data_IF_146326798255
#
_entry.id   IF_146326798255
#
_cell.length_a   1.000
_cell.length_b   1.000
_cell.length_c   1.000
_cell.angle_alpha   90.00
_cell.angle_beta   90.00
_cell.angle_gamma   90.00
#
_symmetry.space_group_name_H-M   'P 1'
#
loop_
_entity.id
_entity.type
_entity.pdbx_description
1 polymer ?
#
# COMPACT_ATOMS: atom_id res chain seq x y z
N UNK A 1 -2.20 -7.38 -8.14
CA UNK A 1 -0.75 -7.68 -7.57
C UNK A 1 -0.48 -6.32 -7.45
N UNK A 2 0.55 -5.74 -6.77
CA UNK A 2 0.97 -4.47 -6.09
C UNK A 2 2.39 -4.47 -5.60
N UNK A 3 3.52 -3.20 -5.86
CA UNK A 3 4.15 -2.74 -5.04
C UNK A 3 4.30 -2.10 -4.22
N UNK A 4 4.65 -1.94 -3.03
CA UNK A 4 4.54 -0.48 -2.02
C UNK A 4 5.95 -0.31 -1.59
N UNK A 5 6.34 0.70 -1.52
CA UNK A 5 7.74 1.41 -0.73
C UNK A 5 7.55 2.01 0.14
N UNK A 6 7.92 1.97 1.38
CA UNK A 6 8.66 3.80 2.64
C UNK A 6 9.87 3.69 2.37
N UNK A 7 10.56 4.87 1.75
CA UNK A 7 11.88 5.05 2.12
C UNK A 7 12.05 6.20 3.32
N UNK A 8 13.05 6.14 3.88
CA UNK A 8 13.33 6.98 5.42
C UNK A 8 14.46 8.14 5.19
N UNK A 9 14.42 8.37 4.24
CA UNK A 9 15.25 9.61 3.79
C UNK A 9 15.83 10.71 4.32
N UNK A 10 16.33 11.97 4.00
CA UNK A 10 16.02 13.46 4.08
C UNK A 10 15.22 13.66 4.19
N UNK A 11 14.03 13.45 2.88
CA UNK A 11 12.48 13.19 3.39
C UNK A 11 12.06 11.91 3.32
N UNK A 12 10.81 11.80 4.04
CA UNK A 12 10.09 10.46 4.31
C UNK A 12 9.25 10.40 2.67
N UNK A 13 9.79 9.18 1.86
CA UNK A 13 9.03 9.26 0.56
C UNK A 13 8.61 7.95 0.33
N UNK A 14 7.30 7.93 -0.17
CA UNK A 14 6.52 6.41 -0.04
C UNK A 14 5.64 6.10 -1.57
N UNK A 15 6.15 5.34 -2.06
CA UNK A 15 5.57 4.79 -3.21
C UNK A 15 4.90 3.84 -3.65
N UNK A 16 3.93 3.71 -4.23
CA UNK A 16 2.42 2.50 -4.70
C UNK A 16 2.52 2.14 -6.26
N UNK A 17 2.80 1.67 -6.93
CA UNK A 17 2.36 1.03 -8.00
C UNK A 17 0.64 -0.30 -7.90
N UNK A 18 -0.27 0.29 -8.52
CA UNK A 18 -1.87 -0.29 -8.05
C UNK A 18 -1.99 -1.24 -9.31
N UNK A 19 -1.60 -2.80 -9.34
CA UNK A 19 -2.12 -2.85 -10.62
C UNK A 19 -2.95 -4.14 -10.59
N UNK A 20 -3.82 -3.80 -11.60
CA UNK A 20 -5.42 -4.54 -11.65
C UNK A 20 -5.91 -4.93 -12.83
N UNK A 21 -6.57 -5.62 -12.14
CA UNK A 21 -7.57 -6.49 -13.73
C UNK A 21 -8.78 -5.66 -13.68
N UNK A 22 -8.87 -4.46 -14.94
CA UNK A 22 -9.99 -4.17 -14.68
C UNK A 22 -11.14 -4.58 -15.30
N UNK A 23 -11.42 -5.86 -15.61
CA UNK A 23 -12.38 -6.77 -16.15
C UNK A 23 -12.80 -7.20 -14.57
N UNK A 24 -12.44 -6.89 -13.96
CA UNK A 24 -13.00 -7.50 -12.47
C UNK A 24 -13.17 -6.54 -11.36
N UNK A 25 -12.11 -5.71 -11.30
CA UNK A 25 -12.60 -4.10 -10.74
C UNK A 25 -12.54 -2.78 -11.36
N UNK A 26 -13.50 -1.91 -11.37
CA UNK A 26 -13.58 -0.16 -11.42
C UNK A 26 -12.39 0.13 -10.15
N UNK A 27 -11.81 1.20 -10.72
CA UNK A 27 -11.39 2.12 -10.12
C UNK A 27 -11.70 3.26 -10.45
N UNK A 28 -10.90 4.30 -9.58
CA UNK A 28 -10.97 5.88 -9.93
C UNK A 28 -9.86 6.74 -8.72
N UNK A 29 -9.43 7.28 -9.14
CA UNK A 29 -8.10 8.34 -8.48
C UNK A 29 -9.48 9.30 -7.70
N UNK A 30 -9.14 9.49 -6.67
CA UNK A 30 -9.53 10.91 -6.00
C UNK A 30 -9.36 11.67 -4.83
N UNK A 31 -9.30 12.83 -5.53
CA UNK A 31 -8.82 13.64 -4.97
C UNK A 31 -10.01 14.75 -4.34
N UNK A 32 -9.64 14.59 -2.46
CA UNK A 32 -10.35 15.54 -1.80
C UNK A 32 -9.38 16.23 -0.86
N UNK A 33 -10.36 16.94 0.25
CA UNK A 33 -9.17 18.42 0.93
C UNK A 33 -8.38 17.51 1.94
N UNK A 34 -8.67 16.53 2.38
CA UNK A 34 -8.04 15.79 3.26
C UNK A 34 -6.99 14.35 2.95
N UNK A 35 -7.33 14.08 1.91
CA UNK A 35 -6.90 12.97 1.24
C UNK A 35 -6.73 12.58 -0.22
N UNK A 36 -5.98 12.10 -0.60
CA UNK A 36 -5.62 11.27 -2.07
C UNK A 36 -5.83 9.94 -1.70
N UNK A 37 -6.33 9.57 -2.96
CA UNK A 37 -6.57 8.00 -2.62
C UNK A 37 -7.03 7.29 -4.19
N UNK A 38 -6.75 5.76 -4.66
CA UNK A 38 -7.21 5.35 -5.83
C UNK A 38 -8.99 4.70 -4.62
N UNK A 39 -10.06 5.23 -5.41
CA UNK A 39 -11.20 4.41 -4.51
C UNK A 39 -11.46 3.02 -5.80
N UNK A 40 -11.25 1.81 -5.00
CA UNK A 40 -12.20 1.04 -5.58
C UNK A 40 -13.97 0.97 -5.30
N UNK A 41 -14.75 1.07 -6.30
CA UNK A 41 -16.08 0.79 -6.30
C UNK A 41 -16.42 -0.40 -5.89
N UNK A 42 -17.18 -0.66 -4.60
CA UNK A 42 -17.68 -1.72 -4.01
C UNK A 42 -19.47 -1.60 -4.47
N UNK A 43 -19.68 -3.14 -4.00
CA UNK A 43 -21.13 -3.54 -4.22
C UNK A 43 -22.14 -2.71 -3.04
N UNK A 44 -21.73 -1.52 -2.27
CA UNK A 44 -22.99 -0.80 -1.91
C UNK A 44 -22.78 0.49 -3.11
N UNK A 45 -22.36 0.44 -3.91
CA UNK A 45 -22.11 2.04 -4.96
C UNK A 45 -21.09 2.77 -4.54
N UNK A 46 -20.26 2.80 -3.51
CA UNK A 46 -19.46 3.66 -3.08
C UNK A 46 -17.81 2.99 -3.36
N UNK A 47 -17.16 4.35 -3.51
CA UNK A 47 -15.48 4.34 -3.78
C UNK A 47 -14.76 4.02 -2.70
N UNK A 48 -14.42 3.26 -2.80
CA UNK A 48 -13.71 2.84 -0.77
C UNK A 48 -12.13 3.02 -1.05
N UNK A 49 -11.53 3.77 -0.10
CA UNK A 49 -9.81 4.20 0.10
C UNK A 49 -9.51 3.60 0.54
N UNK A 50 -8.90 2.13 -0.06
CA UNK A 50 -7.82 1.35 0.20
C UNK A 50 -6.55 1.44 0.11
N UNK A 51 -6.69 2.35 -0.53
CA UNK A 51 -5.02 2.79 -1.22
C UNK A 51 -5.03 4.31 -1.21
N UNK A 52 -4.45 4.93 -0.19
CA UNK A 52 -4.64 6.38 -0.23
C UNK A 52 -3.54 7.39 1.12
N UNK A 53 -3.65 8.04 0.64
CA UNK A 53 -2.68 9.32 1.14
C UNK A 53 -3.20 9.88 2.54
N UNK A 54 -3.11 10.23 3.53
CA UNK A 54 -3.97 11.50 4.64
C UNK A 54 -3.16 12.93 4.52
N UNK A 55 -3.60 13.63 4.55
CA UNK A 55 -3.01 15.12 4.66
C UNK A 55 -1.62 14.86 6.17
N UNK A 56 -2.61 14.41 6.78
CA UNK A 56 -1.87 13.87 8.35
C UNK A 56 -0.61 13.03 7.96
N UNK A 57 -0.18 12.78 6.56
CA UNK A 57 0.69 11.75 6.17
C UNK A 57 0.47 10.34 6.22
N UNK A 58 -0.46 9.82 6.97
CA UNK A 58 -0.84 8.28 7.09
C UNK A 58 -0.90 8.17 5.70
N UNK A 59 -0.04 6.92 4.93
CA UNK A 59 -0.65 6.40 4.46
C UNK A 59 -0.70 5.13 4.50
N UNK A 60 -1.80 4.42 3.69
CA UNK A 60 -2.18 2.65 4.04
C UNK A 60 -2.27 2.09 2.28
N UNK A 61 -2.35 0.86 2.63
CA UNK A 61 -2.20 -0.19 1.08
C UNK A 61 -2.61 -1.28 1.09
N UNK A 62 -3.82 -2.03 0.44
CA UNK A 62 -3.69 -3.20 0.40
C UNK A 62 -3.14 -3.86 -0.51
N UNK A 63 -3.09 -5.16 -0.64
CA UNK A 63 -2.16 -5.75 -1.78
C UNK A 63 -2.41 -7.05 -1.45
N UNK A 64 -2.74 -7.61 -3.16
CA UNK A 64 -3.31 -9.12 -3.17
C UNK A 64 -2.38 -10.38 -2.38
N UNK A 65 -2.67 -11.12 -1.42
CA UNK A 65 -1.67 -12.44 -0.97
C UNK A 65 -2.13 -13.69 -1.48
N UNK A 66 -2.05 -14.80 -1.40
CA UNK A 66 -2.50 -15.82 -1.41
C UNK A 66 -2.93 -15.91 -0.15
N UNK A 67 -4.14 -16.42 0.63
CA UNK A 67 -5.15 -16.12 1.54
C UNK A 67 -3.99 -17.47 2.38
N UNK A 68 -3.97 -16.73 3.66
CA UNK A 68 -3.91 -18.04 5.18
C UNK A 68 -5.10 -18.35 5.55
N UNK A 69 -5.49 -19.74 5.81
CA UNK A 69 -6.75 -20.17 6.12
C UNK A 69 -7.25 -19.90 7.32
N UNK A 70 -6.47 -19.37 8.68
CA UNK A 70 -6.51 -18.36 10.01
C UNK A 70 -6.22 -17.23 9.71
N UNK A 71 -7.02 -16.44 8.18
CA UNK A 71 -7.02 -15.32 8.18
C UNK A 71 -8.62 -15.06 7.71
N UNK A 72 -9.36 -16.46 7.31
CA UNK A 72 -10.14 -16.57 6.90
C UNK A 72 -11.59 -15.44 7.56
N UNK A 73 -12.43 -14.48 6.85
CA UNK A 73 -13.19 -14.16 6.81
C UNK A 73 -14.09 -14.32 8.53
N UNK A 74 -14.42 -13.43 9.70
CA UNK A 74 -14.94 -13.74 10.44
C UNK A 74 -15.80 -12.50 11.07
N UNK A 75 -17.18 -13.10 11.78
CA UNK A 75 -17.60 -11.38 12.25
C UNK A 75 -17.65 -11.49 13.86
N UNK A 76 -17.58 -10.62 14.53
CA UNK A 76 -17.71 -10.21 16.00
C UNK A 76 -16.91 -9.55 16.34
N UNK A 77 -16.92 -8.86 17.96
CA UNK A 77 -15.74 -7.85 18.27
C UNK A 77 -14.48 -7.95 18.29
N UNK A 78 -14.21 -9.68 18.41
CA UNK A 78 -12.93 -9.58 18.39
C UNK A 78 -12.28 -9.72 17.18
N UNK A 79 -12.94 -9.53 15.82
CA UNK A 79 -12.39 -9.58 14.34
C UNK A 79 -12.71 -7.99 13.78
N UNK A 80 -11.01 -7.53 13.14
CA UNK A 80 -11.21 -6.17 12.42
C UNK A 80 -10.98 -6.95 11.24
N UNK A 81 -11.55 -6.47 9.96
CA UNK A 81 -10.66 -6.76 9.06
C UNK A 81 -9.86 -5.83 8.05
N UNK A 82 -8.86 -6.35 7.27
CA UNK A 82 -7.89 -5.45 6.97
C UNK A 82 -8.14 -4.39 5.94
N UNK A 83 -9.20 -4.72 5.05
CA UNK A 83 -9.87 -3.58 4.43
C UNK A 83 -10.43 -2.36 5.02
N UNK A 84 -11.05 -3.00 6.37
CA UNK A 84 -11.47 -1.55 7.29
C UNK A 84 -10.86 -1.17 8.24
N UNK A 85 -9.75 -2.11 8.28
CA UNK A 85 -8.67 -1.19 9.34
C UNK A 85 -7.65 -0.03 8.48
N UNK A 86 -7.58 -0.80 7.05
CA UNK A 86 -6.83 0.50 6.36
C UNK A 86 -7.71 1.27 6.11
N UNK A 87 -8.80 1.39 5.47
CA UNK A 87 -9.73 2.59 5.28
C UNK A 87 -9.85 3.57 6.41
N UNK A 88 -10.05 2.91 7.62
CA UNK A 88 -10.09 3.79 8.61
C UNK A 88 -8.42 4.69 8.77
N UNK A 89 -7.61 3.88 8.48
CA UNK A 89 -6.46 4.69 8.72
C UNK A 89 -6.13 5.83 7.63
N UNK A 90 -6.48 5.62 6.64
CA UNK A 90 -6.21 6.58 5.67
C UNK A 90 -7.44 7.53 5.22
N UNK A 91 -8.74 7.31 6.40
CA UNK A 91 -9.39 7.92 7.15
C UNK A 91 -9.12 9.36 7.71
N UNK A 92 -8.05 8.65 8.29
CA UNK A 92 -7.45 8.88 10.01
C UNK A 92 -8.45 9.41 10.58
N UNK A 93 -9.50 8.39 10.64
CA UNK A 93 -10.00 7.80 11.82
C UNK A 93 -9.58 6.98 12.81
N UNK A 94 -8.38 6.78 12.79
CA UNK A 94 -7.51 5.90 13.86
C UNK A 94 -6.14 6.18 13.62
N UNK A 95 -5.46 6.32 14.60
CA UNK A 95 -3.89 6.70 14.40
C UNK A 95 -3.03 5.59 14.29
N UNK A 96 -1.69 5.69 13.97
CA UNK A 96 -1.04 4.50 13.64
C UNK A 96 -0.76 3.57 15.10
N UNK A 97 -0.25 4.57 16.08
CA UNK A 97 -1.10 3.36 17.50
C UNK A 97 -1.87 2.99 17.67
N UNK A 98 -3.60 3.29 17.34
CA UNK A 98 -4.41 2.23 17.51
C UNK A 98 -4.18 1.05 16.42
N UNK A 99 -4.00 1.46 15.49
CA UNK A 99 -3.90 0.09 14.54
C UNK A 99 -2.93 -0.67 15.34
N UNK A 100 -1.87 -0.39 15.86
CA UNK A 100 -0.52 -1.14 16.39
C UNK A 100 -1.70 -1.80 17.75
N UNK A 101 -2.38 -1.06 18.38
CA UNK A 101 -3.07 -1.45 19.35
C UNK A 101 -3.91 -2.47 18.94
N UNK A 102 -4.81 -2.51 17.89
CA UNK A 102 -5.70 -3.39 17.30
C UNK A 102 -5.11 -4.14 16.66
N UNK A 103 -3.95 -4.56 15.83
CA UNK A 103 -3.29 -5.31 15.78
C UNK A 103 -2.95 -6.64 16.73
N UNK A 104 -2.40 -5.54 18.11
CA UNK A 104 -2.29 -6.89 19.57
C UNK A 104 -3.33 -7.43 19.46
N UNK A 105 -4.62 -6.75 19.57
CA UNK A 105 -5.91 -6.86 20.71
C UNK A 105 -7.18 -7.77 19.93
N UNK A 106 -7.06 -7.67 18.53
CA UNK A 106 -7.99 -8.23 17.68
C UNK A 106 -7.26 -8.97 16.97
N UNK A 107 -7.95 -10.25 16.08
CA UNK A 107 -7.56 -10.68 15.09
C UNK A 107 -7.67 -10.23 13.98
N UNK A 108 -7.37 -9.71 13.13
CA UNK A 108 -7.19 -8.76 11.96
C UNK A 108 -7.24 -10.32 10.92
N UNK A 109 -8.39 -10.16 10.20
CA UNK A 109 -9.02 -11.10 9.14
C UNK A 109 -9.22 -10.25 7.43
N UNK A 110 -9.22 -11.86 6.71
CA UNK A 110 -9.66 -10.82 5.43
C UNK A 110 -10.94 -10.24 5.31
N UNK A 111 -11.41 -9.79 3.88
CA UNK A 111 -12.44 -9.48 3.51
C UNK A 111 -13.24 -10.59 3.42
N UNK A 112 -15.07 -10.13 3.22
CA UNK A 112 -15.80 -11.71 2.32
C UNK A 112 -15.09 -12.09 1.44
N UNK A 113 -14.51 -11.38 0.13
CA UNK A 113 -14.59 -11.17 -1.52
C UNK A 113 -13.27 -11.43 -1.58
N UNK A 114 -11.81 -11.22 -0.87
CA UNK A 114 -11.05 -10.50 -1.25
C UNK A 114 -9.82 -11.00 -0.19
N UNK A 115 -9.19 -11.84 -0.42
CA UNK A 115 -7.65 -11.98 0.32
C UNK A 115 -6.58 -11.04 0.23
N UNK A 116 -6.00 -10.41 1.41
CA UNK A 116 -5.21 -8.86 0.91
C UNK A 116 -4.89 -8.85 2.49
N UNK A 117 -3.15 -8.10 2.33
CA UNK A 117 -2.19 -7.93 3.50
C UNK A 117 -2.07 -6.32 3.20
N UNK A 118 -1.76 -6.04 4.12
CA UNK A 118 -1.67 -4.11 4.26
C UNK A 118 -0.33 -3.85 4.41
N UNK A 119 0.13 -2.81 3.82
CA UNK A 119 1.64 -2.20 4.46
C UNK A 119 0.91 -0.69 4.84
N UNK A 120 0.73 -0.18 6.02
CA UNK A 120 0.63 0.93 6.90
C UNK A 120 1.70 1.84 7.06
N UNK A 121 1.56 3.06 7.13
CA UNK A 121 2.77 3.98 7.71
C UNK A 121 2.61 5.78 7.64
N UNK A 122 3.28 5.70 8.81
CA UNK A 122 2.67 7.40 9.25
C UNK A 122 3.79 8.26 8.96
N UNK A 123 3.72 9.82 9.00
CA UNK A 123 4.58 10.61 8.47
C UNK A 123 5.89 10.85 8.89
N UNK A 124 6.43 9.87 10.23
CA UNK A 124 7.16 9.26 10.51
C UNK A 124 8.31 9.07 9.60
N UNK A 125 7.62 7.52 9.13
CA UNK A 125 7.84 6.31 8.24
C UNK A 125 7.85 5.28 9.23
N UNK A 126 7.29 5.71 10.13
CA UNK A 126 6.47 4.43 10.98
C UNK A 126 5.85 3.24 10.10
N UNK A 127 6.15 1.88 9.61
CA UNK A 127 5.98 1.05 9.32
C UNK A 127 5.04 -0.01 9.91
N UNK A 128 4.03 -1.04 9.27
CA UNK A 128 3.39 -1.93 9.93
C UNK A 128 2.71 -2.62 9.07
N UNK A 129 3.71 -3.98 8.20
CA UNK A 129 3.17 -5.07 7.48
C UNK A 129 2.11 -5.96 8.14
N UNK A 130 1.02 -5.96 7.44
CA UNK A 130 -0.06 -7.02 8.59
C UNK A 130 -0.60 -7.85 7.35
N UNK A 131 -0.70 -8.94 7.86
CA UNK A 131 -0.65 -10.40 7.24
C UNK A 131 -1.91 -11.33 8.01
N UNK A 132 -3.14 -10.87 7.74
CA UNK A 132 -4.03 -11.56 8.16
C UNK A 132 -3.84 -13.17 8.52
N UNK A 133 -4.20 -13.69 9.69
CA UNK A 133 -3.95 -15.09 10.25
C UNK A 133 -2.19 -15.15 10.21
N UNK A 134 -1.69 -14.75 10.07
CA UNK A 134 -0.31 -14.83 10.13
C UNK A 134 0.49 -13.75 11.19
N UNK A 135 0.03 -12.74 11.52
CA UNK A 135 0.71 -11.42 12.21
C UNK A 135 0.73 -10.29 11.76
N UNK A 136 1.64 -9.56 12.61
CA UNK A 136 2.02 -8.37 12.00
C UNK A 136 3.63 -7.72 11.82
N UNK A 137 4.12 -7.29 11.46
CA UNK A 137 5.78 -6.57 11.76
C UNK A 137 6.16 -5.19 11.57
N UNK A 138 6.35 -4.41 12.78
CA UNK A 138 6.95 -3.24 12.83
C UNK A 138 7.82 -2.66 12.08
N UNK A 139 8.50 -2.18 11.18
CA UNK A 139 9.71 -2.26 10.29
C UNK A 139 10.19 -0.42 10.36
N UNK A 140 11.22 0.21 10.86
CA UNK A 140 12.04 1.10 10.97
C UNK A 140 13.06 0.96 10.44
N UNK A 141 13.81 0.15 9.89
CA UNK A 141 15.35 -0.11 8.47
C UNK A 141 15.04 1.56 7.89
N UNK A 142 16.00 1.17 7.15
CA UNK A 142 15.90 2.58 5.88
C UNK A 142 15.30 2.67 4.77
N UNK A 143 14.31 1.77 4.74
CA UNK A 143 13.43 0.99 3.51
C UNK A 143 12.50 0.18 4.37
N UNK A 144 11.05 0.11 3.88
CA UNK A 144 10.58 -1.16 3.93
C UNK A 144 9.88 -0.79 2.72
N UNK A 145 9.55 -2.53 1.70
CA UNK A 145 9.05 -2.81 0.84
C UNK A 145 7.99 -4.07 1.19
N UNK A 146 7.07 -4.51 0.41
CA UNK A 146 6.22 -5.44 0.25
C UNK A 146 5.50 -5.47 -1.68
N UNK A 147 5.31 -6.51 -2.19
CA UNK A 147 4.64 -7.12 -2.59
C UNK A 147 3.40 -8.19 -2.62
N UNK A 148 3.35 -8.98 -3.35
CA UNK A 148 1.83 -9.91 -3.26
C UNK A 148 2.40 -11.27 -2.47
N UNK A 149 3.67 -11.49 -2.00
CA UNK A 149 3.94 -12.70 -1.19
C UNK A 149 3.97 -12.03 0.07
N UNK A 150 4.12 -13.06 1.25
CA UNK A 150 4.27 -13.11 2.58
C UNK A 150 5.60 -12.58 3.15
N UNK A 151 5.85 -11.79 3.88
CA UNK A 151 7.15 -10.94 4.22
C UNK A 151 7.23 -12.12 5.49
N UNK A 152 6.12 -12.05 6.36
CA UNK A 152 6.12 -12.51 7.51
C UNK A 152 6.64 -14.33 7.78
N UNK A 153 6.12 -14.76 6.77
CA UNK A 153 5.90 -16.25 6.26
C UNK A 153 5.91 -16.74 4.46
N UNK A 154 7.13 -16.53 4.24
CA UNK A 154 7.13 -16.57 2.62
C UNK A 154 7.25 -17.95 2.23
N UNK A 155 8.02 -18.92 2.93
CA UNK A 155 7.20 -20.25 2.55
C UNK A 155 5.68 -20.61 2.47
N UNK A 156 4.60 -19.68 3.15
CA UNK A 156 3.25 -19.72 3.11
C UNK A 156 2.98 -19.76 1.32
N UNK A 157 3.59 -18.32 0.88
CA UNK A 157 3.19 -17.81 -0.38
C UNK A 157 4.24 -18.41 -1.97
N UNK A 158 5.04 -18.79 -1.44
CA UNK A 158 5.69 -19.38 -2.61
C UNK A 158 5.88 -20.11 -3.71
N UNK A 159 5.21 -20.82 -3.06
CA UNK A 159 4.23 -22.21 -4.43
C UNK A 159 3.20 -21.24 -5.04
N UNK A 160 2.88 -19.74 -4.69
CA UNK A 160 1.85 -19.21 -5.55
C UNK A 160 2.15 -18.23 -6.04
N UNK A 161 3.76 -17.69 -6.37
CA UNK A 161 4.30 -16.96 -6.73
C UNK A 161 4.44 -17.19 -8.57
N UNK A 162 3.80 -16.01 -8.87
CA UNK A 162 3.56 -16.18 -10.64
C UNK A 162 4.99 -16.65 -11.54
N UNK A 163 5.23 -17.41 -12.16
CA UNK A 163 6.07 -17.10 -13.08
C UNK A 163 6.63 -15.73 -13.45
N UNK A 164 7.68 -15.64 -13.50
CA UNK A 164 8.48 -14.51 -13.81
C UNK A 164 8.14 -13.23 -12.78
N UNK A 165 7.39 -13.30 -11.58
CA UNK A 165 7.14 -12.04 -10.69
C UNK A 165 8.57 -12.18 -10.14
N UNK A 166 9.51 -10.90 -10.08
CA UNK A 166 10.39 -10.74 -9.33
C UNK A 166 10.58 -9.63 -9.17
N UNK A 167 9.21 -8.67 -8.58
CA UNK A 167 8.98 -7.25 -8.44
C UNK A 167 9.97 -6.72 -7.26
N UNK A 168 9.85 -7.33 -6.60
CA UNK A 168 10.46 -7.75 -5.37
C UNK A 168 12.26 -7.40 -5.05
N UNK A 169 12.65 -8.47 -5.72
CA UNK A 169 14.22 -8.95 -5.98
C UNK A 169 14.39 -7.91 -6.89
N UNK A 170 13.86 -6.63 -7.86
CA UNK A 170 13.91 -5.78 -8.70
C UNK A 170 13.89 -4.57 -8.13
N UNK A 171 13.32 -4.21 -6.90
CA UNK A 171 13.11 -3.51 -6.38
C UNK A 171 14.19 -3.05 -5.45
N UNK A 172 14.33 -3.95 -4.47
CA UNK A 172 15.74 -3.92 -3.44
C UNK A 172 17.00 -3.00 -4.04
N UNK A 173 17.69 -3.67 -5.08
CA UNK A 173 19.00 -2.81 -5.28
C UNK A 173 18.79 -1.58 -5.59
N UNK A 174 17.38 -0.90 -5.90
CA UNK A 174 16.52 0.24 -6.48
C UNK A 174 16.57 0.95 -5.12
N UNK A 175 16.54 0.32 -3.88
CA UNK A 175 16.64 0.96 -2.56
C UNK A 175 17.64 0.98 -1.52
N UNK A 176 18.53 0.32 -1.86
CA UNK A 176 19.80 0.08 -1.28
C UNK A 176 21.26 0.64 -1.74
N UNK A 177 20.82 1.58 -2.40
CA UNK A 177 22.03 2.55 -3.55
C UNK A 177 21.92 4.13 -2.89
N UNK A 178 20.77 4.68 -1.97
CA UNK A 178 20.75 6.22 -1.99
C UNK A 178 21.04 6.50 -0.93
N UNK A 179 21.24 5.72 0.49
CA UNK A 179 21.66 6.52 2.05
C UNK A 179 20.98 7.27 2.15
N UNK A 180 20.98 8.52 2.52
CA UNK A 180 19.99 9.56 2.74
C UNK A 180 19.12 10.52 1.57
N UNK A 181 19.48 10.48 0.13
CA UNK A 181 19.75 11.21 -0.96
C UNK A 181 18.53 10.41 -1.96
N UNK A 182 17.72 9.55 -0.96
CA UNK A 182 16.49 8.84 -2.22
C UNK A 182 15.41 10.16 -2.38
N UNK A 183 14.91 10.61 -3.48
CA UNK A 183 14.22 11.32 -4.04
C UNK A 183 13.14 11.18 -4.81
N UNK A 184 11.82 12.27 -5.44
CA UNK A 184 10.85 12.29 -6.31
C UNK A 184 11.15 10.95 -7.47
N UNK A 185 12.12 11.56 -7.95
CA UNK A 185 12.65 10.93 -9.15
C UNK A 185 12.96 9.41 -9.05
N UNK A 186 13.88 9.07 -8.19
CA UNK A 186 14.23 7.58 -7.80
C UNK A 186 13.42 6.81 -7.69
N UNK A 187 12.34 7.27 -6.71
CA UNK A 187 10.88 6.71 -6.64
C UNK A 187 9.77 6.28 -7.93
N UNK A 188 9.94 7.41 -8.63
CA UNK A 188 9.17 7.16 -10.26
C UNK A 188 10.23 5.76 -11.12
N UNK A 189 11.76 6.16 -11.02
CA UNK A 189 12.30 5.21 -11.36
C UNK A 189 11.94 3.92 -10.93
N UNK A 190 12.48 3.53 -9.68
CA UNK A 190 11.56 2.39 -9.08
C UNK A 190 10.35 2.01 -9.06
N UNK A 191 9.53 3.04 -9.43
CA UNK A 191 8.19 2.44 -9.58
C UNK A 191 7.96 1.89 -11.31
N UNK A 192 8.11 2.68 -11.97
CA UNK A 192 8.45 2.43 -13.70
C UNK A 192 9.72 1.12 -13.91
N UNK A 193 10.44 0.81 -13.02
CA UNK A 193 11.64 -0.51 -13.32
C UNK A 193 10.28 -1.41 -12.42
N UNK A 194 9.24 -1.71 -11.69
CA UNK A 194 8.86 -2.71 -11.05
C UNK A 194 7.18 -2.17 -11.32
N UNK A 195 6.99 -1.46 -12.56
CA UNK A 195 5.68 -1.94 -13.48
C UNK A 195 5.09 -2.83 -14.06
N UNK A 196 4.21 -3.26 -13.99
CA UNK A 196 3.48 -4.54 -14.87
C UNK A 196 2.55 -4.16 -16.17
N UNK A 197 2.39 -4.84 -17.19
CA UNK A 197 2.02 -4.92 -18.54
C UNK A 197 0.91 -5.80 -18.18
N UNK A 198 -0.18 -5.55 -19.76
CA UNK A 198 -0.97 -7.19 -19.91
C UNK A 198 -2.44 -6.78 -19.24
N UNK A 199 -2.76 -7.86 -18.37
CA UNK A 199 -4.20 -7.63 -17.85
C UNK A 199 -4.25 -7.07 -16.24
N UNK A 200 -2.96 -7.20 -15.89
CA UNK A 200 -2.72 -7.07 -14.18
C UNK A 200 -1.85 -5.76 -14.60
N UNK A 201 -2.30 -5.10 -15.51
CA UNK A 201 -1.36 -3.69 -15.78
C UNK A 201 -1.20 -2.86 -14.26
N UNK A 202 -0.25 -2.24 -14.50
CA UNK A 202 0.30 -0.80 -13.05
C UNK A 202 -1.13 -0.11 -13.73
N UNK A 203 -1.93 0.62 -13.03
CA UNK A 203 -3.16 1.31 -13.60
C UNK A 203 -3.37 3.17 -12.80
N UNK A 204 -2.45 2.62 -11.68
CA UNK A 204 -2.37 4.12 -11.62
C UNK A 204 -0.62 3.62 -10.50
N UNK A 205 0.45 5.09 -10.49
CA UNK A 205 1.30 4.82 -9.70
C UNK A 205 1.73 6.06 -8.99
N UNK A 206 1.62 5.90 -7.92
CA UNK A 206 1.44 7.36 -6.81
C UNK A 206 2.85 7.16 -5.74
N UNK A 207 3.28 8.43 -5.88
CA UNK A 207 4.87 8.67 -4.81
C UNK A 207 3.98 9.92 -3.69
N UNK A 208 4.13 9.59 -2.37
CA UNK A 208 3.77 10.80 -1.71
C UNK A 208 4.76 11.19 -1.34
N UNK A 209 5.61 12.31 -1.46
CA UNK A 209 6.73 13.06 -0.56
C UNK A 209 5.99 13.94 1.08
N UNK A 210 6.93 13.14 2.07
CA UNK A 210 6.36 14.04 3.26
C UNK A 210 6.75 15.94 3.10
N UNK A 211 7.92 15.78 3.03
CA UNK A 211 8.29 17.29 3.06
C UNK A 211 7.81 18.57 2.12
N UNK A 212 7.05 17.61 0.98
CA UNK A 212 6.04 18.78 0.32
C UNK A 212 4.94 18.41 0.90
N UNK A 213 4.35 17.96 1.58
CA UNK A 213 2.93 17.59 1.67
C UNK A 213 2.24 17.00 0.35
N UNK A 214 2.38 16.45 -0.84
CA UNK A 214 2.14 16.00 -2.06
C UNK A 214 1.96 14.67 -2.55
N UNK A 215 1.06 14.60 -3.19
CA UNK A 215 1.21 13.30 -3.73
C UNK A 215 1.39 13.57 -5.27
N UNK A 216 2.00 12.43 -5.34
CA UNK A 216 2.86 12.64 -7.13
C UNK A 216 1.67 11.77 -7.79
N UNK A 217 1.47 11.53 -9.11
CA UNK A 217 0.70 10.26 -9.55
C UNK A 217 0.41 10.28 -10.91
N UNK A 218 0.16 8.86 -11.67
CA UNK A 218 0.65 8.52 -12.84
C UNK A 218 -0.54 7.76 -13.46
N UNK A 219 -1.40 8.08 -14.35
CA UNK A 219 -2.33 6.75 -14.76
C UNK A 219 -1.64 5.99 -15.90
N UNK A 220 -2.38 4.90 -15.80
CA UNK A 220 -1.67 3.71 -17.34
C UNK A 220 -0.67 3.87 -17.60
N UNK A 221 0.42 3.57 -16.99
CA UNK A 221 1.50 3.54 -17.41
C UNK A 221 2.26 5.08 -17.56
N UNK A 222 1.60 5.94 -17.86
CA UNK A 222 2.06 7.32 -18.75
C UNK A 222 3.16 7.71 -17.66
N UNK A 223 4.17 7.33 -17.49
CA UNK A 223 5.29 7.94 -16.42
C UNK A 223 5.82 9.59 -17.03
N UNK A 224 5.71 9.91 -18.35
CA UNK A 224 5.71 10.96 -19.02
C UNK A 224 4.67 12.29 -18.51
N UNK A 225 3.42 11.59 -18.16
CA UNK A 225 2.58 12.47 -17.54
C UNK A 225 2.15 12.36 -15.93
N UNK A 226 3.22 12.70 -15.03
CA UNK A 226 3.16 13.08 -13.64
C UNK A 226 2.39 14.27 -13.65
N UNK A 227 1.26 14.16 -12.46
CA UNK A 227 0.10 15.05 -11.74
C UNK A 227 0.77 15.19 -10.78
N UNK A 228 0.06 15.91 -9.99
CA UNK A 228 0.44 16.86 -8.75
C UNK A 228 -0.52 16.88 -7.86
N UNK A 229 -0.71 15.94 -6.48
CA UNK A 229 -2.12 16.69 -5.52
C UNK A 229 -0.79 17.06 -4.30
N UNK A 230 -1.84 18.54 -4.34
CA UNK A 230 -0.93 18.62 -2.72
C UNK A 230 -2.18 19.26 -1.62
N UNK A 231 -1.33 18.49 -0.44
CA UNK A 231 -2.27 19.10 0.70
C UNK A 231 -2.31 20.62 1.09
N UNK A 232 -3.38 21.09 1.58
CA UNK A 232 -3.34 22.25 1.83
C UNK A 232 -3.10 22.38 3.61
N UNK A 233 -1.94 23.41 3.74
CA UNK A 233 -2.27 23.40 5.38
C UNK A 233 -3.15 23.08 6.34
N UNK A 234 -3.44 22.71 7.27
CA UNK A 234 -4.25 22.57 8.50
C UNK A 234 -4.36 23.80 9.17
#
# INVERSE_FOLDING_TARGET
MCTRFVYRGNDMITGFNFDIDLSVWKHKVIEERERFYIGILRSDGAYHSYHGVNQNGNVGTLLYVHGNPAGAYQKGREFMTIADLTEQFIKAQISFDNVLQIAKSKKIVYAPDATMQAMLSDNQGRTLVIEPGIGYREEQSKYSLITNYSLLKPESTKDFIVSGDDRYERALPLLDNYKNKFSLSNAFELLYAVRQEGAWATRVSFVYSANKQSVYYVENNNFEHIRKFKFLPV
#
